data_IF_393464077951
#
_entry.id   IF_393464077951
#
_cell.length_a   1.000
_cell.length_b   1.000
_cell.length_c   1.000
_cell.angle_alpha   90.00
_cell.angle_beta   90.00
_cell.angle_gamma   90.00
#
_symmetry.space_group_name_H-M   'P 1'
#
loop_
_entity.id
_entity.type
_entity.pdbx_description
1 polymer ?
#
# COMPACT_ATOMS: atom_id res chain seq x y z
N UNK A 1 2.32 -58.55 2.55
CA UNK A 1 1.95 -57.95 3.42
C UNK A 1 3.22 -57.93 4.43
N UNK A 2 3.26 -56.94 5.55
CA UNK A 2 2.91 -55.52 5.19
C UNK A 2 3.82 -54.77 4.99
N UNK A 3 3.91 -53.73 4.93
CA UNK A 3 4.77 -52.46 4.56
C UNK A 3 5.02 -51.61 5.95
N UNK A 4 5.55 -50.57 5.88
CA UNK A 4 6.01 -49.13 6.70
C UNK A 4 7.20 -49.90 7.78
N UNK A 5 8.00 -48.99 8.65
CA UNK A 5 7.45 -47.64 9.09
C UNK A 5 8.25 -46.14 8.74
N UNK A 6 7.19 -45.28 8.43
CA UNK A 6 7.38 -44.01 8.67
C UNK A 6 9.04 -43.58 9.33
N UNK A 7 10.05 -43.42 8.97
CA UNK A 7 11.39 -42.54 9.74
C UNK A 7 10.53 -41.47 9.65
N UNK A 8 10.04 -40.74 10.78
CA UNK A 8 9.85 -39.30 10.72
C UNK A 8 11.48 -38.37 11.18
N UNK A 9 11.49 -37.11 10.51
CA UNK A 9 12.59 -36.43 9.93
C UNK A 9 12.87 -36.03 11.83
N UNK A 10 14.44 -36.28 12.41
CA UNK A 10 14.49 -35.93 13.77
C UNK A 10 14.19 -34.68 13.77
N UNK A 11 13.36 -34.05 15.31
CA UNK A 11 12.99 -32.70 15.05
C UNK A 11 14.12 -32.07 15.43
N UNK A 12 15.83 -31.95 15.61
CA UNK A 12 16.88 -31.51 16.03
C UNK A 12 17.17 -30.85 14.49
N UNK A 13 16.85 -31.22 13.50
CA UNK A 13 17.19 -30.34 12.05
C UNK A 13 16.04 -29.40 11.94
N UNK A 14 15.09 -29.57 11.93
CA UNK A 14 14.17 -28.52 12.01
C UNK A 14 14.32 -27.36 12.72
N UNK A 15 14.93 -27.53 14.05
CA UNK A 15 15.03 -26.78 14.82
C UNK A 15 16.44 -25.82 14.77
N UNK A 16 17.42 -26.80 13.90
CA UNK A 16 18.84 -26.13 13.60
C UNK A 16 18.60 -25.10 12.28
N UNK A 17 17.90 -25.38 11.70
CA UNK A 17 17.55 -24.82 10.33
C UNK A 17 16.64 -23.20 10.53
N UNK A 18 15.96 -23.54 11.41
CA UNK A 18 14.91 -22.49 11.95
C UNK A 18 16.15 -20.91 12.90
N UNK A 19 16.96 -21.73 13.49
CA UNK A 19 17.55 -20.39 14.25
C UNK A 19 18.23 -19.58 13.38
N UNK A 20 18.63 -19.45 11.77
CA UNK A 20 19.13 -18.48 11.32
C UNK A 20 18.40 -17.78 11.13
N UNK A 21 16.75 -18.81 10.26
CA UNK A 21 16.16 -17.87 9.82
C UNK A 21 15.63 -16.99 10.54
N UNK A 22 14.99 -16.83 11.92
CA UNK A 22 14.81 -16.66 13.42
C UNK A 22 15.36 -15.24 13.53
N UNK A 23 16.96 -15.39 13.54
CA UNK A 23 18.06 -14.06 13.44
C UNK A 23 17.71 -13.31 12.23
N UNK A 24 17.63 -13.73 11.07
CA UNK A 24 17.42 -12.51 10.09
C UNK A 24 16.18 -12.19 9.86
N UNK A 25 14.95 -12.70 10.72
CA UNK A 25 13.15 -12.18 10.77
C UNK A 25 13.87 -10.93 11.79
N UNK A 26 14.53 -11.45 12.79
CA UNK A 26 14.60 -10.30 14.08
C UNK A 26 15.57 -9.00 13.37
N UNK A 27 16.84 -9.24 12.43
CA UNK A 27 16.80 -8.03 12.20
C UNK A 27 16.44 -6.74 10.86
N UNK A 28 15.44 -8.48 10.05
CA UNK A 28 14.30 -7.46 9.56
C UNK A 28 13.65 -6.30 10.02
N UNK A 29 13.21 -7.20 10.56
CA UNK A 29 12.18 -6.16 12.32
C UNK A 29 12.54 -4.87 12.95
N UNK A 30 13.91 -5.16 13.15
CA UNK A 30 14.88 -3.91 13.75
C UNK A 30 14.91 -3.05 12.82
N UNK A 31 15.43 -3.35 11.90
CA UNK A 31 15.95 -2.61 10.15
C UNK A 31 14.37 -1.86 9.82
N UNK A 32 13.16 -2.16 10.04
CA UNK A 32 11.74 -1.75 9.70
C UNK A 32 11.59 -0.87 10.61
N UNK A 33 11.93 -1.20 11.91
CA UNK A 33 11.35 -0.67 13.18
C UNK A 33 11.85 0.64 13.41
N UNK A 34 13.52 0.91 13.01
CA UNK A 34 14.20 1.99 13.05
C UNK A 34 14.02 2.88 11.85
N UNK A 35 13.82 2.30 10.96
CA UNK A 35 13.42 3.14 9.66
C UNK A 35 12.28 4.04 10.15
N UNK A 36 11.13 3.42 10.49
CA UNK A 36 9.88 4.16 11.00
C UNK A 36 9.83 4.85 12.11
N UNK A 37 10.21 4.92 13.48
CA UNK A 37 11.44 5.55 14.59
C UNK A 37 11.78 6.84 13.94
N UNK A 38 12.82 6.88 12.57
CA UNK A 38 13.50 7.76 12.40
C UNK A 38 13.02 8.78 11.47
N UNK A 39 11.57 7.69 10.52
CA UNK A 39 11.17 8.87 9.55
C UNK A 39 9.68 9.62 10.11
N UNK A 40 9.42 8.74 11.55
CA UNK A 40 8.66 9.45 13.10
C UNK A 40 9.13 10.99 12.83
N UNK A 41 10.41 10.61 13.82
CA UNK A 41 10.94 11.93 14.39
C UNK A 41 11.20 12.89 13.04
N UNK A 42 11.61 12.54 12.08
CA UNK A 42 11.92 13.61 10.95
C UNK A 42 10.40 14.07 10.83
N UNK A 43 9.56 13.49 10.49
CA UNK A 43 8.04 13.81 9.98
C UNK A 43 7.83 15.13 10.87
N UNK A 44 8.05 14.61 12.30
CA UNK A 44 7.40 15.48 13.58
C UNK A 44 8.68 17.26 13.40
N UNK A 45 9.85 16.23 13.37
CA UNK A 45 10.75 17.96 13.46
C UNK A 45 10.30 18.93 12.26
N UNK A 46 9.68 18.06 10.80
CA UNK A 46 9.60 18.93 9.85
C UNK A 46 8.50 19.83 9.93
N UNK A 47 7.01 18.72 10.86
CA UNK A 47 5.91 19.77 10.79
C UNK A 47 5.93 20.50 12.17
N UNK A 48 6.63 20.71 13.16
CA UNK A 48 6.97 21.72 13.94
C UNK A 48 7.58 22.70 13.56
N UNK A 49 8.62 23.09 12.61
CA UNK A 49 9.12 23.60 12.02
C UNK A 49 8.58 24.73 10.75
N UNK A 50 7.94 23.55 9.72
CA UNK A 50 7.12 24.31 9.10
C UNK A 50 5.34 23.49 8.40
N UNK A 51 4.89 23.51 9.52
CA UNK A 51 3.56 22.81 9.10
C UNK A 51 3.26 22.26 7.97
N UNK A 52 3.05 23.63 7.16
CA UNK A 52 2.19 23.76 5.93
C UNK A 52 3.19 23.30 4.67
N UNK A 53 4.65 23.27 4.90
CA UNK A 53 5.83 23.01 3.53
C UNK A 53 5.57 21.57 3.31
N UNK A 54 5.28 21.44 1.87
CA UNK A 54 4.59 20.60 1.27
C UNK A 54 5.39 19.09 1.73
N UNK A 55 6.86 19.62 1.59
CA UNK A 55 7.86 17.89 1.95
C UNK A 55 7.55 17.40 3.61
N UNK A 56 7.01 18.74 4.79
CA UNK A 56 6.52 18.36 5.48
C UNK A 56 5.05 17.62 5.70
N UNK A 57 4.45 17.97 4.75
CA UNK A 57 2.83 17.07 4.32
C UNK A 57 3.47 16.14 4.28
N UNK A 58 3.99 16.30 3.14
CA UNK A 58 4.25 14.22 2.25
C UNK A 58 5.07 13.46 2.84
N UNK A 59 5.64 13.91 3.96
CA UNK A 59 6.47 13.10 4.98
C UNK A 59 5.55 12.30 5.96
N UNK A 60 4.38 13.53 6.51
CA UNK A 60 3.72 13.41 7.58
C UNK A 60 2.96 12.38 7.00
N UNK A 61 2.01 12.88 5.80
CA UNK A 61 1.07 11.50 5.16
C UNK A 61 1.78 10.60 4.61
N UNK A 62 2.89 10.40 4.12
CA UNK A 62 3.46 9.01 3.80
C UNK A 62 3.49 8.00 5.04
N UNK A 63 4.34 8.98 6.11
CA UNK A 63 4.38 8.15 7.29
C UNK A 63 2.95 7.61 7.85
N UNK A 64 1.58 8.56 8.31
CA UNK A 64 0.62 7.99 8.85
C UNK A 64 -0.13 7.37 7.99
N UNK A 65 0.20 7.25 6.23
CA UNK A 65 -0.62 5.82 5.41
C UNK A 65 -0.12 4.93 5.80
N UNK A 66 1.60 4.52 6.08
CA UNK A 66 2.05 3.43 6.57
C UNK A 66 1.78 2.81 8.05
N UNK A 67 1.30 3.82 8.61
CA UNK A 67 1.11 3.50 10.06
C UNK A 67 -0.66 2.78 10.57
N UNK A 68 -1.17 2.90 8.91
CA UNK A 68 -2.23 2.61 9.01
C UNK A 68 -3.31 3.85 9.75
N UNK A 69 -2.73 4.78 10.66
CA UNK A 69 -3.35 6.06 10.75
C UNK A 69 -3.98 7.08 10.21
N UNK A 70 -5.03 6.26 8.96
CA UNK A 70 -5.91 7.04 7.70
C UNK A 70 -6.89 8.37 8.38
N UNK A 71 -7.29 8.02 9.38
CA UNK A 71 -7.86 8.99 9.69
C UNK A 71 -6.74 10.78 9.90
N UNK A 72 -6.02 10.23 10.93
CA UNK A 72 -5.58 11.52 10.82
C UNK A 72 -4.54 12.16 9.46
N UNK A 73 -3.97 10.97 8.84
CA UNK A 73 -3.79 11.55 7.56
C UNK A 73 -4.75 11.95 6.90
N UNK A 74 -6.17 11.82 6.76
CA UNK A 74 -6.81 12.97 6.18
C UNK A 74 -6.91 14.03 6.77
N UNK A 75 -7.30 14.09 8.03
CA UNK A 75 -6.77 15.68 8.68
C UNK A 75 -6.02 16.50 8.49
N UNK A 76 -4.64 15.42 8.14
CA UNK A 76 -3.87 16.52 7.42
C UNK A 76 -3.92 17.12 6.29
N UNK A 77 -4.36 15.94 5.04
CA UNK A 77 -4.89 16.52 3.99
C UNK A 77 -5.48 17.41 3.54
N UNK A 78 -6.70 17.26 4.36
CA UNK A 78 -7.93 18.94 4.22
C UNK A 78 -7.22 19.82 5.01
N UNK A 79 -6.61 19.89 6.28
CA UNK A 79 -5.45 20.98 6.43
C UNK A 79 -4.81 21.65 5.09
N UNK A 80 -4.49 20.54 4.70
CA UNK A 80 -3.25 21.34 3.84
C UNK A 80 -4.07 21.73 2.14
N UNK A 81 -5.42 21.11 2.06
CA UNK A 81 -6.14 21.49 1.01
C UNK A 81 -6.75 22.88 1.68
N UNK A 82 -7.32 22.98 2.47
CA UNK A 82 -7.44 25.00 3.08
C UNK A 82 -6.81 25.94 2.67
N UNK A 83 -5.27 25.31 2.75
CA UNK A 83 -4.31 26.36 2.34
C UNK A 83 -4.02 26.45 0.79
N UNK A 84 -3.74 25.14 0.30
CA UNK A 84 -3.90 24.82 -1.05
C UNK A 84 -4.62 24.56 -2.31
N UNK A 85 -6.22 24.85 -2.25
CA UNK A 85 -7.12 24.30 -2.24
C UNK A 85 -7.17 23.44 -3.76
N UNK A 86 -6.39 24.09 -4.67
CA UNK A 86 -5.91 23.62 -5.98
C UNK A 86 -4.63 22.72 -6.33
N UNK A 87 -4.30 21.69 -5.27
CA UNK A 87 -2.80 21.21 -5.15
C UNK A 87 -3.33 19.58 -5.78
N UNK A 88 -3.85 19.23 -6.84
CA UNK A 88 -4.43 18.48 -7.23
C UNK A 88 -3.48 16.86 -6.78
N UNK A 89 -1.87 16.90 -6.38
CA UNK A 89 -1.52 15.49 -5.95
C UNK A 89 -2.26 15.50 -4.60
N UNK A 90 -2.67 16.62 -3.75
CA UNK A 90 -3.47 16.27 -2.40
C UNK A 90 -4.60 15.58 -2.51
N UNK A 91 -5.17 15.94 -3.79
CA UNK A 91 -6.84 15.45 -3.77
C UNK A 91 -6.36 14.19 -4.11
N UNK A 92 -5.15 13.57 -5.06
CA UNK A 92 -5.31 12.41 -5.21
C UNK A 92 -5.00 11.35 -4.32
N UNK A 93 -4.00 12.20 -3.27
CA UNK A 93 -3.73 11.54 -1.35
C UNK A 93 -4.83 11.22 -0.80
N UNK A 94 -5.91 12.66 -1.03
CA UNK A 94 -7.24 12.21 -0.16
C UNK A 94 -8.27 11.06 -0.62
N UNK A 95 -7.74 11.15 -2.20
CA UNK A 95 -8.52 9.81 -2.85
C UNK A 95 -8.02 8.52 -2.65
N UNK A 96 -7.10 7.96 -2.33
CA UNK A 96 -6.15 6.86 -1.83
C UNK A 96 -6.78 6.57 -0.71
N UNK A 97 -6.53 7.62 0.58
CA UNK A 97 -7.24 7.43 1.72
C UNK A 97 -8.73 7.42 1.91
N UNK A 98 -9.88 7.50 0.92
CA UNK A 98 -10.95 7.50 1.08
C UNK A 98 -11.12 5.77 0.59
N UNK A 99 -10.10 5.88 -0.37
CA UNK A 99 -10.33 4.18 -0.49
C UNK A 99 -10.38 2.97 0.37
N UNK A 100 -8.68 3.68 1.59
CA UNK A 100 -8.14 2.53 2.57
C UNK A 100 -9.44 2.46 3.63
N UNK A 101 -10.39 3.79 3.76
CA UNK A 101 -11.60 3.77 4.60
C UNK A 101 -12.73 3.51 3.90
N UNK A 102 -12.17 2.30 2.77
CA UNK A 102 -14.02 1.81 2.38
C UNK A 102 -14.79 2.99 1.47
N UNK A 103 -14.79 4.10 1.35
CA UNK A 103 -15.40 5.39 0.85
C UNK A 103 -15.49 5.30 -0.64
N UNK A 104 -15.03 4.12 -1.61
CA UNK A 104 -15.21 4.35 -3.05
C UNK A 104 -15.96 5.77 -3.66
N UNK A 105 -17.07 5.94 -3.23
CA UNK A 105 -17.89 7.01 -3.59
C UNK A 105 -17.22 8.71 -3.60
N UNK A 106 -17.04 8.84 -2.18
CA UNK A 106 -15.92 10.04 -2.05
C UNK A 106 -14.59 9.84 -2.72
N UNK A 107 -13.90 8.58 -2.59
CA UNK A 107 -13.17 8.69 -3.20
C UNK A 107 -12.95 9.12 -5.07
N UNK A 108 -14.15 8.50 -5.49
CA UNK A 108 -14.03 8.74 -6.85
C UNK A 108 -14.27 10.51 -7.14
N UNK A 109 -15.34 11.06 -6.13
CA UNK A 109 -15.21 12.78 -5.98
C UNK A 109 -13.76 13.14 -5.92
N UNK A 110 -13.06 12.76 -4.94
CA UNK A 110 -12.11 13.58 -4.56
C UNK A 110 -10.80 13.24 -5.99
N UNK A 111 -11.13 11.95 -6.49
CA UNK A 111 -9.64 11.50 -7.88
C UNK A 111 -10.41 12.80 -9.30
N UNK A 112 -11.62 12.92 -9.04
CA UNK A 112 -12.50 13.81 -9.99
C UNK A 112 -12.10 14.96 -9.63
N UNK A 113 -12.04 15.66 -8.50
CA UNK A 113 -11.50 17.23 -7.99
C UNK A 113 -9.79 17.48 -8.50
N UNK A 114 -9.23 16.56 -8.22
CA UNK A 114 -7.44 15.77 -8.33
C UNK A 114 -7.40 16.34 -10.04
N UNK A 115 -8.42 15.59 -10.93
CA UNK A 115 -8.09 15.78 -12.50
C UNK A 115 -8.30 17.30 -12.65
N UNK A 116 -9.02 18.15 -12.36
CA UNK A 116 -9.64 19.98 -12.59
C UNK A 116 -7.99 20.35 -12.05
N UNK A 117 -7.69 19.84 -11.33
CA UNK A 117 -6.31 20.89 -10.90
C UNK A 117 -4.54 19.92 -11.49
N UNK A 118 -4.90 18.75 -11.79
CA UNK A 118 -3.64 18.24 -12.43
C UNK A 118 -3.69 18.25 -13.91
N UNK A 119 -2.49 19.23 -14.73
CA UNK A 119 -2.62 19.83 -15.62
C UNK A 119 -1.86 18.60 -16.46
N UNK A 120 -2.02 17.58 -15.97
CA UNK A 120 -1.75 16.02 -16.73
C UNK A 120 -2.93 15.12 -17.03
N UNK A 121 -3.82 14.34 -17.60
CA UNK A 121 -4.58 13.38 -17.72
C UNK A 121 -4.22 12.25 -16.63
N UNK A 122 -2.81 11.79 -17.30
CA UNK A 122 -2.66 10.23 -16.63
C UNK A 122 -3.09 10.01 -14.85
N UNK A 123 -2.03 11.11 -13.88
CA UNK A 123 -2.29 11.16 -12.93
C UNK A 123 -3.34 10.31 -12.49
N UNK A 124 -3.77 11.13 -12.64
CA UNK A 124 -5.72 10.77 -12.05
C UNK A 124 -6.46 9.77 -12.87
N UNK A 125 -6.27 9.49 -13.72
CA UNK A 125 -6.65 8.29 -14.25
C UNK A 125 -6.63 6.93 -13.41
N UNK A 126 -5.93 6.82 -12.97
CA UNK A 126 -5.49 5.47 -11.92
C UNK A 126 -6.35 5.38 -10.87
N UNK A 127 -6.48 6.57 -9.93
CA UNK A 127 -7.29 7.12 -9.05
C UNK A 127 -8.79 6.70 -9.06
N UNK A 128 -9.09 7.08 -10.21
CA UNK A 128 -10.57 6.91 -10.72
C UNK A 128 -10.79 5.36 -10.71
N UNK A 129 -10.02 4.74 -11.90
CA UNK A 129 -10.08 3.43 -11.92
C UNK A 129 -10.48 2.63 -10.56
N UNK A 130 -9.26 2.80 -9.86
CA UNK A 130 -9.39 2.68 -8.83
C UNK A 130 -10.49 2.05 -8.21
N UNK A 131 -11.46 3.59 -7.85
CA UNK A 131 -12.28 4.26 -7.06
C UNK A 131 -13.25 3.40 -7.72
N UNK A 132 -13.77 3.59 -9.23
CA UNK A 132 -14.79 2.89 -9.81
C UNK A 132 -14.18 1.21 -9.52
N UNK A 133 -13.17 0.29 -9.71
CA UNK A 133 -13.01 -0.83 -9.05
C UNK A 133 -13.77 -1.20 -8.05
N UNK A 134 -13.60 -0.61 -6.81
CA UNK A 134 -13.77 -1.06 -5.40
C UNK A 134 -15.13 -0.39 -5.33
N UNK A 135 -15.65 0.19 -6.01
CA UNK A 135 -17.34 0.79 -5.98
C UNK A 135 -18.10 -0.26 -7.00
N UNK A 136 -17.30 -1.50 -7.35
CA UNK A 136 -17.86 -2.50 -8.11
C UNK A 136 -17.90 -2.71 -9.25
N UNK A 137 -18.06 -1.19 -10.25
CA UNK A 137 -17.86 -0.81 -11.19
C UNK A 137 -16.96 -1.28 -12.41
N UNK A 138 -15.84 -2.36 -12.32
CA UNK A 138 -15.62 -3.10 -13.18
C UNK A 138 -15.28 -2.33 -15.01
N UNK A 139 -16.28 -2.20 -15.18
CA UNK A 139 -16.87 -2.22 -16.72
C UNK A 139 -16.50 -0.34 -17.23
N UNK A 140 -16.15 0.47 -15.98
CA UNK A 140 -16.36 1.75 -15.79
C UNK A 140 -15.00 1.82 -15.52
N UNK A 141 -14.23 1.10 -15.17
CA UNK A 141 -12.51 1.35 -14.74
C UNK A 141 -12.04 1.16 -15.87
N UNK A 142 -12.37 0.07 -16.81
CA UNK A 142 -11.36 -0.64 -17.61
C UNK A 142 -12.08 0.80 -19.09
N UNK A 143 -13.37 1.25 -18.76
CA UNK A 143 -13.55 2.52 -19.50
C UNK A 143 -12.38 3.82 -19.74
N UNK A 144 -12.31 3.74 -18.18
CA UNK A 144 -11.05 4.74 -17.93
C UNK A 144 -9.74 4.78 -18.53
N UNK A 145 -9.31 3.43 -18.56
CA UNK A 145 -7.66 2.80 -18.52
C UNK A 145 -7.43 3.12 -19.95
N UNK A 146 -8.40 3.36 -21.11
CA UNK A 146 -7.81 2.93 -22.55
C UNK A 146 -7.06 4.25 -23.25
N UNK A 147 -6.06 4.15 -24.07
CA UNK A 147 -4.67 2.78 -24.11
C UNK A 147 -4.01 3.19 -23.44
N UNK A 148 -3.91 3.43 -21.79
CA UNK A 148 -2.82 3.70 -21.13
C UNK A 148 -1.62 2.91 -21.15
N UNK A 149 -0.41 3.09 -21.65
CA UNK A 149 1.03 2.24 -21.87
C UNK A 149 1.19 2.44 -20.35
N UNK A 150 2.00 1.17 -19.98
CA UNK A 150 3.14 1.45 -18.62
C UNK A 150 2.58 0.97 -17.18
N UNK A 151 2.44 1.44 -16.07
CA UNK A 151 2.19 0.41 -14.77
C UNK A 151 0.60 0.23 -14.60
N UNK A 152 -0.05 0.73 -15.43
CA UNK A 152 -1.41 0.83 -15.49
C UNK A 152 -1.85 -0.63 -15.89
N UNK A 153 -0.97 -1.79 -16.37
CA UNK A 153 -1.16 -3.63 -16.53
C UNK A 153 -1.32 -4.00 -15.14
N UNK A 154 -0.71 -3.71 -14.03
CA UNK A 154 -1.54 -4.43 -12.88
C UNK A 154 -2.90 -3.96 -12.51
N UNK A 155 -3.06 -2.38 -12.14
CA UNK A 155 -4.49 -1.99 -12.54
C UNK A 155 -5.31 -3.03 -12.98
N UNK A 156 -4.97 -2.73 -14.76
CA UNK A 156 -5.44 -3.52 -15.48
C UNK A 156 -6.08 -5.19 -15.34
N UNK A 157 -4.97 -5.95 -14.63
CA UNK A 157 -5.30 -7.24 -14.17
C UNK A 157 -6.30 -7.27 -13.39
N UNK A 158 -6.25 -6.18 -12.15
CA UNK A 158 -7.65 -6.38 -10.99
C UNK A 158 -8.75 -6.32 -11.97
N UNK A 159 -8.66 -5.42 -13.08
CA UNK A 159 -10.12 -4.76 -13.53
C UNK A 159 -10.09 -5.96 -14.18
N UNK A 160 -9.45 -6.84 -15.11
CA UNK A 160 -10.03 -8.22 -15.76
C UNK A 160 -10.45 -9.17 -14.99
N UNK A 161 -10.01 -9.14 -13.66
CA UNK A 161 -10.16 -10.44 -13.16
C UNK A 161 -11.93 -9.70 -12.32
N UNK A 162 -12.01 -8.53 -12.01
CA UNK A 162 -13.46 -8.51 -11.74
C UNK A 162 -14.23 -8.29 -12.68
N UNK A 163 -13.95 -8.35 -13.77
CA UNK A 163 -15.25 -8.57 -14.94
C UNK A 163 -15.11 -10.11 -15.33
N UNK A 164 -14.38 -11.19 -14.56
CA UNK A 164 -14.43 -12.60 -14.59
C UNK A 164 -13.73 -12.76 -15.76
N UNK A 165 -12.66 -12.00 -16.07
CA UNK A 165 -11.62 -12.50 -17.40
C UNK A 165 -10.31 -13.20 -16.86
N UNK A 166 -10.44 -14.56 -15.72
CA UNK A 166 -8.82 -14.70 -15.37
C UNK A 166 -7.76 -14.95 -16.34
N UNK A 167 -8.04 -15.34 -17.39
CA UNK A 167 -6.79 -15.75 -18.12
C UNK A 167 -6.37 -13.96 -19.20
N UNK A 168 -7.47 -13.27 -19.21
CA UNK A 168 -6.33 -11.53 -19.17
C UNK A 168 -6.37 -11.18 -18.33
N UNK A 169 -6.25 -11.13 -16.81
CA UNK A 169 -5.58 -10.49 -16.07
C UNK A 169 -4.64 -11.35 -15.98
N UNK A 170 -4.15 -12.78 -15.81
CA UNK A 170 -3.39 -13.36 -15.91
C UNK A 170 -2.53 -12.97 -17.27
N UNK A 171 -2.69 -12.89 -18.11
CA UNK A 171 -1.92 -12.07 -19.13
C UNK A 171 -1.13 -10.55 -18.86
N UNK A 172 -2.35 -9.92 -18.08
CA UNK A 172 -2.02 -8.99 -17.99
C UNK A 172 -0.53 -8.74 -16.43
N UNK A 173 -0.51 -9.61 -16.17
CA UNK A 173 0.30 -9.81 -14.70
C UNK A 173 1.40 -10.31 -15.36
N UNK A 174 1.69 -11.36 -16.14
CA UNK A 174 2.54 -11.98 -16.77
C UNK A 174 3.27 -10.52 -17.81
N UNK A 175 2.89 -9.96 -18.84
CA UNK A 175 3.13 -8.88 -19.41
C UNK A 175 3.68 -7.96 -18.39
N UNK A 176 3.75 -7.71 -16.93
CA UNK A 176 4.07 -6.87 -16.04
C UNK A 176 5.39 -7.68 -15.95
N UNK A 177 5.47 -8.93 -15.54
CA UNK A 177 6.60 -10.06 -15.12
C UNK A 177 7.84 -9.98 -15.65
N UNK A 178 7.63 -9.90 -16.90
CA UNK A 178 8.37 -10.33 -18.13
C UNK A 178 9.04 -9.01 -18.51
N UNK A 179 8.76 -7.97 -17.95
CA UNK A 179 9.61 -6.17 -18.47
C UNK A 179 10.66 -6.59 -17.87
N UNK A 180 11.67 -6.41 -17.89
CA UNK A 180 13.10 -5.82 -17.88
C UNK A 180 13.05 -4.76 -16.74
N UNK A 181 12.46 -3.74 -16.77
CA UNK A 181 12.16 -2.52 -16.65
C UNK A 181 11.72 -2.64 -15.16
N UNK A 182 10.88 -3.53 -14.85
CA UNK A 182 10.00 -3.58 -13.94
C UNK A 182 11.03 -4.41 -12.47
N UNK A 183 12.17 -4.07 -12.12
CA UNK A 183 13.04 -4.25 -11.30
C UNK A 183 12.22 -4.44 -9.91
N UNK A 184 12.24 -5.18 -8.87
CA UNK A 184 11.55 -4.60 -7.52
C UNK A 184 9.91 -4.88 -7.62
N UNK A 185 9.26 -5.58 -8.21
CA UNK A 185 7.61 -5.33 -8.52
C UNK A 185 7.14 -6.28 -7.98
N UNK A 186 7.94 -7.21 -7.45
CA UNK A 186 7.27 -8.42 -6.61
C UNK A 186 6.01 -7.88 -5.41
N UNK A 187 6.32 -7.04 -4.39
CA UNK A 187 5.24 -6.34 -3.54
C UNK A 187 3.90 -5.76 -4.44
N UNK A 188 3.80 -5.11 -5.79
CA UNK A 188 2.82 -5.24 -6.20
C UNK A 188 2.05 -6.70 -6.56
N UNK A 189 2.90 -7.09 -7.05
CA UNK A 189 2.34 -8.67 -8.08
C UNK A 189 1.48 -9.28 -6.88
N UNK A 190 2.18 -9.48 -5.24
CA UNK A 190 1.72 -9.70 -4.58
C UNK A 190 0.00 -9.18 -4.25
N UNK A 191 0.03 -8.01 -4.74
CA UNK A 191 -0.83 -7.22 -4.34
C UNK A 191 -2.46 -7.72 -5.35
N UNK A 192 -1.80 -7.95 -6.68
CA UNK A 192 -2.93 -8.12 -7.64
C UNK A 192 -2.61 -9.96 -7.09
N UNK A 193 -1.96 -10.59 -6.56
CA UNK A 193 -2.48 -12.19 -6.15
C UNK A 193 -3.87 -11.83 -5.41
N UNK A 194 -3.11 -11.01 -4.36
CA UNK A 194 -4.31 -10.61 -3.24
C UNK A 194 -5.56 -10.41 -3.58
N UNK A 195 -5.64 -9.46 -4.56
CA UNK A 195 -6.73 -9.39 -4.55
C UNK A 195 -7.68 -10.49 -5.85
N UNK A 196 -6.79 -10.88 -6.28
CA UNK A 196 -7.31 -12.34 -6.60
C UNK A 196 -7.91 -13.07 -6.19
N UNK A 197 -7.44 -13.39 -5.06
CA UNK A 197 -7.91 -14.28 -3.93
C UNK A 197 -6.37 -15.32 -3.96
N UNK A 198 -5.12 -15.08 -4.55
CA UNK A 198 -4.60 -16.74 -4.81
C UNK A 198 -3.29 -16.22 -3.32
N UNK A 199 -4.01 -16.52 -2.45
CA UNK A 199 -3.11 -16.08 -0.93
C UNK A 199 -2.01 -17.24 -1.09
N UNK A 200 -1.71 -18.04 -1.42
CA UNK A 200 0.04 -18.73 -1.55
C UNK A 200 0.79 -17.75 -2.36
N UNK A 201 0.30 -17.79 -3.73
CA UNK A 201 1.28 -16.38 -4.56
C UNK A 201 1.53 -15.07 -4.31
N UNK A 202 -0.12 -14.84 -3.51
CA UNK A 202 0.16 -13.41 -2.90
C UNK A 202 1.49 -13.52 -1.51
N UNK A 203 1.50 -14.28 -0.90
CA UNK A 203 2.43 -14.53 0.51
C UNK A 203 3.86 -15.08 -0.13
N UNK A 204 3.53 -15.90 -1.76
CA UNK A 204 5.25 -16.23 -2.05
C UNK A 204 5.65 -14.79 -2.55
N UNK A 205 5.09 -14.00 -3.27
CA UNK A 205 5.97 -12.96 -4.18
C UNK A 205 6.04 -11.54 -2.56
N UNK A 206 5.24 -11.70 -1.65
CA UNK A 206 5.68 -10.73 -0.46
C UNK A 206 6.67 -10.98 0.21
N UNK A 207 6.92 -12.39 0.64
CA UNK A 207 8.12 -12.76 1.25
C UNK A 207 8.99 -12.49 0.34
N UNK A 208 9.59 -12.67 -0.97
CA UNK A 208 10.45 -12.29 -2.08
C UNK A 208 10.56 -10.95 -1.76
N UNK A 209 9.84 -9.99 -1.56
CA UNK A 209 9.65 -8.22 -1.40
C UNK A 209 10.15 -8.44 -0.39
N UNK A 210 10.47 -9.24 1.01
CA UNK A 210 10.38 -8.88 1.79
C UNK A 210 12.12 -9.05 2.02
N UNK A 211 12.39 -9.82 1.33
CA UNK A 211 14.32 -10.65 1.55
C UNK A 211 14.49 -9.58 0.38
N UNK A 212 14.00 -9.08 -0.54
CA UNK A 212 14.86 -7.60 -1.73
C UNK A 212 14.93 -6.83 -0.98
N UNK A 213 14.00 -5.90 -0.46
CA UNK A 213 14.13 -4.65 0.31
C UNK A 213 12.84 -4.66 1.28
N UNK A 214 13.19 -4.72 2.55
CA UNK A 214 12.31 -4.53 3.69
C UNK A 214 11.49 -3.55 3.89
N UNK A 215 12.57 -2.10 3.39
CA UNK A 215 12.37 -0.47 3.48
C UNK A 215 11.63 -0.01 2.36
N UNK A 216 10.94 -1.09 1.38
CA UNK A 216 10.84 -0.77 0.48
C UNK A 216 8.94 0.24 0.57
N UNK A 217 9.00 1.36 0.24
CA UNK A 217 7.69 2.59 0.66
C UNK A 217 6.13 1.46 0.31
N UNK A 218 6.39 0.88 -0.62
CA UNK A 218 5.41 -0.13 -1.23
C UNK A 218 5.06 -1.15 -0.11
N UNK A 219 5.75 -1.78 0.78
CA UNK A 219 5.84 -2.57 1.56
C UNK A 219 4.54 -2.01 2.42
N UNK A 220 4.71 -0.96 2.77
CA UNK A 220 4.17 -0.33 3.72
C UNK A 220 2.72 0.24 3.97
N UNK A 221 2.58 0.10 2.44
CA UNK A 221 1.49 0.58 1.74
C UNK A 221 0.68 -0.34 1.21
N UNK A 222 1.03 -1.50 1.28
CA UNK A 222 0.75 -2.77 1.13
C UNK A 222 -0.10 -3.53 1.84
N UNK A 223 0.43 -3.39 3.17
CA UNK A 223 -0.15 -3.37 4.57
C UNK A 223 -1.61 -2.84 4.71
N UNK A 224 -1.99 -1.29 4.27
CA UNK A 224 -3.01 -0.56 4.33
C UNK A 224 -3.57 -0.38 3.26
N UNK A 225 -3.45 -1.51 1.50
CA UNK A 225 -4.03 -1.78 0.75
C UNK A 225 -5.77 -1.88 0.71
N UNK A 226 -6.23 -0.86 0.09
CA UNK A 226 -7.98 -1.46 -0.29
C UNK A 226 -8.10 -2.59 -1.43
N UNK A 227 -6.92 -2.74 -1.99
CA UNK A 227 -7.03 -4.38 -2.63
C UNK A 227 -6.67 -5.33 -2.35
N UNK A 228 -6.23 -5.25 -0.97
CA UNK A 228 -5.74 -6.57 -0.43
C UNK A 228 -7.28 -6.91 0.48
N UNK A 229 -8.20 -8.18 0.25
CA UNK A 229 -9.49 -8.37 0.71
C UNK A 229 -9.02 -9.09 2.39
N UNK A 230 -10.06 -8.96 3.08
CA UNK A 230 -10.07 -9.31 4.48
C UNK A 230 -9.93 -10.79 4.49
N UNK A 231 -10.35 -11.48 3.76
CA UNK A 231 -10.05 -12.96 3.75
C UNK A 231 -8.66 -13.25 3.26
N UNK A 232 -7.66 -12.29 2.74
CA UNK A 232 -6.10 -12.14 2.26
C UNK A 232 -5.80 -12.14 4.06
N UNK A 233 -6.32 -10.43 4.24
CA UNK A 233 -5.84 -10.23 5.23
C UNK A 233 -5.62 -10.87 6.69
N UNK A 234 -6.80 -11.67 6.63
CA UNK A 234 -6.57 -12.77 8.17
C UNK A 234 -6.08 -14.08 8.22
N UNK A 235 -5.57 -14.29 6.75
CA UNK A 235 -4.50 -15.38 6.47
C UNK A 235 -3.57 -15.39 7.33
N UNK A 236 -3.28 -16.45 8.29
CA UNK A 236 -2.33 -16.69 8.91
C UNK A 236 -0.89 -16.34 8.54
N UNK A 237 -0.91 -16.52 7.23
CA UNK A 237 0.13 -16.63 6.40
C UNK A 237 1.03 -15.42 5.75
N UNK A 238 -0.24 -14.73 5.51
CA UNK A 238 -0.05 -13.29 5.76
C UNK A 238 0.03 -12.49 6.96
N UNK A 239 -0.29 -12.79 7.89
CA UNK A 239 -0.18 -12.14 9.53
C UNK A 239 0.96 -11.97 9.70
N UNK A 240 1.44 -13.50 9.08
CA UNK A 240 3.01 -13.84 9.84
C UNK A 240 4.07 -12.78 9.05
N UNK A 241 4.07 -12.46 7.81
CA UNK A 241 4.87 -11.71 6.86
C UNK A 241 4.73 -10.53 7.46
N UNK A 242 3.24 -10.21 7.88
CA UNK A 242 3.52 -8.52 8.17
C UNK A 242 3.86 -8.56 9.49
N UNK A 243 4.31 -9.43 10.11
CA UNK A 243 5.30 -8.88 11.66
C UNK A 243 6.46 -9.14 11.35
N UNK A 244 6.90 -10.10 10.59
CA UNK A 244 8.26 -10.36 9.95
C UNK A 244 8.84 -8.64 9.24
N UNK A 245 7.99 -7.74 8.53
CA UNK A 245 8.07 -6.95 8.21
C UNK A 245 7.75 -5.53 9.49
N UNK A 246 7.54 -5.60 10.47
CA UNK A 246 7.33 -4.55 11.97
C UNK A 246 6.47 -3.74 11.17
N UNK A 247 5.02 -4.93 11.10
CA UNK A 247 4.26 -4.24 9.86
C UNK A 247 2.52 -4.20 10.85
N UNK A 248 2.47 -5.53 11.72
CA UNK A 248 1.03 -5.86 12.30
C UNK A 248 0.57 -3.96 13.01
N UNK A 249 -0.54 -4.38 13.26
CA UNK A 249 -1.35 -3.11 13.92
C UNK A 249 -0.58 -3.01 15.51
N UNK A 250 -0.42 -4.13 16.35
CA UNK A 250 0.28 -3.67 17.65
C UNK A 250 1.36 -3.41 17.14
N UNK A 251 2.89 -3.73 16.58
CA UNK A 251 4.09 -3.18 16.33
C UNK A 251 3.71 -1.65 15.92
N UNK A 252 2.91 -1.68 14.98
CA UNK A 252 2.71 -0.12 14.15
C UNK A 252 2.07 0.56 15.43
N UNK A 253 1.55 1.06 15.69
CA UNK A 253 0.97 1.31 17.70
C UNK A 253 1.58 1.66 18.23
N UNK A 254 3.24 0.92 18.41
CA UNK A 254 4.39 1.57 19.01
C UNK A 254 5.28 2.61 18.47
N UNK A 255 4.91 3.05 17.21
CA UNK A 255 5.75 4.02 16.40
C UNK A 255 4.56 5.30 16.82
N UNK A 256 5.71 6.38 17.47
CA UNK A 256 5.42 7.77 18.32
C UNK A 256 5.46 8.82 17.22
N UNK A 257 4.29 9.36 17.25
CA UNK A 257 4.18 10.31 16.02
C UNK A 257 2.83 11.18 16.22
N UNK A 258 3.12 12.26 16.72
CA UNK A 258 2.02 13.38 17.02
C UNK A 258 1.36 14.02 16.37
N UNK A 259 0.45 14.47 15.21
CA UNK A 259 -0.02 14.96 14.57
C UNK A 259 -0.65 16.26 15.09
N UNK A 260 0.29 17.54 15.30
CA UNK A 260 -0.07 18.56 15.36
C UNK A 260 -0.67 20.06 14.22
N UNK A 261 -1.65 20.23 13.70
CA UNK A 261 -2.10 20.97 12.84
C UNK A 261 -2.30 22.46 13.83
N UNK A 262 -2.04 23.32 13.44
CA UNK A 262 -2.06 24.53 13.65
C UNK A 262 -3.61 25.57 13.11
N UNK A 263 -4.59 26.01 13.99
CA UNK A 263 -5.46 26.41 13.47
C UNK A 263 -5.25 27.22 12.34
N UNK A 264 -6.16 27.27 11.43
CA UNK A 264 -6.14 28.64 10.17
C UNK A 264 -5.94 30.03 10.68
N UNK A 265 -5.30 30.35 9.96
CA UNK A 265 -4.69 31.68 10.68
C UNK A 265 -6.17 32.51 9.76
N UNK A 266 -6.86 33.05 9.81
CA UNK A 266 -7.62 33.43 9.27
C UNK A 266 -7.53 35.37 8.88
N UNK A 267 -6.40 35.67 8.82
CA UNK A 267 -6.09 37.01 9.08
C UNK A 267 -5.43 37.65 7.00
N UNK A 268 -5.80 36.42 6.54
CA UNK A 268 -5.24 36.74 4.99
C UNK A 268 -6.64 36.74 4.23
N UNK A 269 -7.59 37.29 4.51
CA UNK A 269 -8.93 37.19 3.98
C UNK A 269 -9.27 38.55 4.04
N UNK A 270 -8.39 39.58 3.71
CA UNK A 270 -8.94 40.98 4.07
C UNK A 270 -8.60 41.92 2.43
#
# INVERSE_FOLDING_TARGET
MPASPHAGLPAGAAAAAQRPQADEDERLRARAQESLQTRAAQAQQDLDACPNHPVAVWNAFTLLSELGRTDEALRLVDWHLQHIPKDGLAWLRKADLLLQMRRPASSLEAAMEAQKHCRMAGPATAPIARALLLNGQAAGALAELKPSRGMYKLLLAKVEHALGHPHLSDARLNEFIRDPHTRNGAAMIAEVHAFQGNVALACKYLEEAIQHDVLNPFLGRLSNSPCVPDTVRDHPDWQALQRRMNRAADQLAKIHFILNLPALDNRMGG
#
